data_IF_878865570550
#
_entry.id   IF_878865570550
#
_cell.length_a   1.000
_cell.length_b   1.000
_cell.length_c   1.000
_cell.angle_alpha   90.00
_cell.angle_beta   90.00
_cell.angle_gamma   90.00
#
_symmetry.space_group_name_H-M   'P 1'
#
loop_
_entity.id
_entity.type
_entity.pdbx_description
1 polymer ?
#
# COMPACT_ATOMS: atom_id res chain seq x y z
N UNK A 1 22.05 -14.10 -9.27
CA UNK A 1 20.91 -13.42 -9.30
C UNK A 1 19.86 -12.88 -8.51
N UNK A 2 19.22 -11.63 -9.11
CA UNK A 2 18.43 -10.73 -8.09
C UNK A 2 17.87 -11.21 -7.32
N UNK A 3 17.79 -11.36 -6.09
CA UNK A 3 16.59 -11.63 -5.22
C UNK A 3 15.45 -10.47 -5.47
N UNK A 4 15.72 -9.52 -5.72
CA UNK A 4 14.22 -8.82 -6.02
C UNK A 4 13.79 -9.06 -7.35
N UNK A 5 14.30 -9.55 -8.02
CA UNK A 5 13.80 -9.93 -9.42
C UNK A 5 13.38 -11.07 -9.21
N UNK A 6 13.74 -12.15 -8.32
CA UNK A 6 13.46 -13.41 -7.57
C UNK A 6 11.85 -13.35 -7.08
N UNK A 7 11.53 -12.27 -6.26
CA UNK A 7 10.86 -11.60 -5.24
C UNK A 7 9.36 -11.29 -6.64
N UNK A 8 10.12 -11.13 -7.56
CA UNK A 8 8.72 -10.18 -8.24
C UNK A 8 8.70 -11.27 -9.04
N UNK A 9 8.87 -12.30 -9.03
CA UNK A 9 8.56 -13.53 -9.81
C UNK A 9 7.87 -14.53 -8.50
N UNK A 10 8.22 -14.02 -7.83
CA UNK A 10 6.93 -14.99 -7.50
C UNK A 10 5.71 -14.62 -6.71
N UNK A 11 6.00 -13.32 -6.52
CA UNK A 11 4.79 -12.74 -6.05
C UNK A 11 3.46 -12.59 -6.87
N UNK A 12 4.08 -12.42 -8.69
CA UNK A 12 3.25 -12.89 -9.45
C UNK A 12 1.39 -12.59 -9.44
N UNK A 13 0.80 -12.50 -10.22
CA UNK A 13 -0.53 -12.47 -10.14
C UNK A 13 -1.84 -12.47 -8.95
N UNK A 14 -1.47 -13.69 -8.64
CA UNK A 14 -1.88 -13.96 -6.87
C UNK A 14 -1.48 -12.95 -5.90
N UNK A 15 -0.42 -12.76 -5.96
CA UNK A 15 0.33 -11.64 -5.19
C UNK A 15 -0.43 -10.17 -5.00
N UNK A 16 -0.26 -9.90 -6.38
CA UNK A 16 -1.20 -8.68 -6.66
C UNK A 16 -2.81 -8.92 -6.96
N UNK A 17 -2.87 -9.75 -6.77
CA UNK A 17 -4.95 -10.08 -6.44
C UNK A 17 -5.26 -9.51 -5.05
N UNK A 18 -4.02 -10.52 -4.01
CA UNK A 18 -3.87 -10.22 -2.86
C UNK A 18 -4.03 -8.63 -2.41
N UNK A 19 -3.48 -8.15 -2.63
CA UNK A 19 -2.56 -6.86 -2.32
C UNK A 19 -3.95 -5.26 -2.86
N UNK A 20 -4.40 -5.66 -3.99
CA UNK A 20 -5.73 -5.27 -4.44
C UNK A 20 -6.88 -5.66 -3.87
N UNK A 21 -7.17 -6.77 -3.29
CA UNK A 21 -8.15 -7.17 -2.82
C UNK A 21 -7.65 -6.39 -1.32
N UNK A 22 -6.75 -6.43 -0.49
CA UNK A 22 -6.61 -5.77 0.86
C UNK A 22 -6.91 -4.38 0.54
N UNK A 23 -6.29 -3.83 -0.38
CA UNK A 23 -6.35 -2.55 -0.21
C UNK A 23 -7.76 -1.68 -0.45
N UNK A 24 -8.45 -2.32 -1.30
CA UNK A 24 -9.79 -2.54 -1.20
C UNK A 24 -11.01 -2.38 -0.23
N UNK A 25 -10.31 -3.36 0.79
CA UNK A 25 -11.22 -3.66 1.84
C UNK A 25 -10.58 -2.93 3.04
N UNK A 26 -9.82 -2.70 3.10
CA UNK A 26 -8.94 -1.43 3.99
C UNK A 26 -9.65 0.00 4.20
N UNK A 27 -9.76 0.15 2.58
CA UNK A 27 -10.05 1.60 2.23
C UNK A 27 -11.71 1.33 2.72
N UNK A 28 -12.25 0.53 2.69
CA UNK A 28 -14.05 0.49 2.59
C UNK A 28 -14.52 0.29 4.12
N UNK A 29 -13.41 -0.16 4.44
CA UNK A 29 -13.49 -0.97 6.03
C UNK A 29 -12.82 -0.17 7.19
N UNK A 30 -11.64 -0.15 7.10
CA UNK A 30 -10.44 0.53 8.12
C UNK A 30 -9.82 -0.89 8.62
N UNK A 31 -8.53 -0.49 8.85
CA UNK A 31 -7.77 -2.01 9.35
C UNK A 31 -8.71 -2.85 10.33
N UNK A 32 -9.38 -2.36 11.01
CA UNK A 32 -9.84 -2.90 12.79
C UNK A 32 -11.02 -4.27 11.71
N UNK A 33 -11.92 -3.46 11.31
CA UNK A 33 -12.89 -4.22 10.62
C UNK A 33 -12.81 -4.93 9.23
N UNK A 34 -11.38 -4.49 8.71
CA UNK A 34 -10.89 -5.81 7.72
C UNK A 34 -10.75 -6.93 8.16
N UNK A 35 -11.65 -7.87 7.71
CA UNK A 35 -11.27 -9.36 8.03
C UNK A 35 -10.61 -10.33 6.61
N UNK A 36 -9.66 -11.15 6.91
CA UNK A 36 -8.96 -12.12 5.68
C UNK A 36 -9.94 -12.90 5.19
N UNK A 37 -10.78 -13.39 5.70
CA UNK A 37 -12.19 -13.96 4.71
C UNK A 37 -13.01 -12.92 3.94
N UNK A 38 -12.80 -11.23 4.15
CA UNK A 38 -13.58 -10.11 3.38
C UNK A 38 -12.48 -10.34 2.34
N UNK A 39 -11.31 -9.88 2.71
CA UNK A 39 -10.07 -9.67 1.55
C UNK A 39 -9.89 -10.66 0.71
N UNK A 40 -10.18 -12.42 1.49
CA UNK A 40 -9.77 -13.34 0.62
C UNK A 40 -11.04 -13.32 -0.99
N UNK A 41 -12.08 -12.48 -0.39
CA UNK A 41 -13.66 -12.92 -1.14
C UNK A 41 -13.41 -11.90 -2.06
N UNK A 42 -12.87 -10.52 -1.87
CA UNK A 42 -12.31 -9.69 -2.94
C UNK A 42 -11.50 -9.76 -3.88
N UNK A 43 -10.27 -10.79 -2.97
CA UNK A 43 -9.02 -10.75 -4.37
C UNK A 43 -9.58 -12.02 -4.91
N UNK A 44 -10.49 -12.43 -4.90
CA UNK A 44 -10.84 -14.15 -5.35
C UNK A 44 -9.95 -14.74 -5.26
N UNK A 45 -9.29 -15.02 -3.79
CA UNK A 45 -8.36 -16.31 -3.62
C UNK A 45 -8.76 -16.94 -2.65
N UNK A 46 -8.23 -18.19 -2.06
CA UNK A 46 -8.24 -18.86 -1.15
C UNK A 46 -7.54 -17.89 0.68
N UNK A 47 -8.03 -18.15 1.57
CA UNK A 47 -7.36 -17.84 2.86
C UNK A 47 -6.20 -18.16 3.12
N UNK A 48 -6.51 -19.26 2.64
CA UNK A 48 -4.62 -20.28 2.74
C UNK A 48 -3.74 -19.46 1.76
N UNK A 49 -3.93 -19.02 0.88
CA UNK A 49 -2.65 -18.52 -0.26
C UNK A 49 -3.18 -16.88 0.17
N UNK A 50 -3.95 -16.07 0.89
CA UNK A 50 -3.50 -14.85 1.90
C UNK A 50 -2.21 -15.32 2.59
N UNK A 51 -2.45 -16.10 3.58
CA UNK A 51 -1.22 -16.64 4.84
C UNK A 51 -0.59 -17.40 4.34
N UNK A 52 -0.42 -17.79 3.24
CA UNK A 52 0.78 -17.89 2.66
C UNK A 52 1.78 -16.91 2.53
N UNK A 53 1.48 -16.16 2.21
CA UNK A 53 2.07 -14.69 1.48
C UNK A 53 2.28 -13.67 3.02
N UNK A 54 1.08 -13.62 3.84
CA UNK A 54 0.91 -12.77 5.06
C UNK A 54 0.29 -13.58 6.12
N UNK A 55 1.52 -13.94 7.47
CA UNK A 55 1.14 -14.35 7.82
C UNK A 55 0.12 -14.10 9.31
N UNK A 56 -0.23 -12.40 9.17
CA UNK A 56 -1.24 -11.53 9.56
C UNK A 56 -1.47 -10.69 9.13
N UNK A 57 -2.67 -9.80 9.59
CA UNK A 57 -3.45 -8.74 8.99
C UNK A 57 -2.47 -7.42 8.81
N UNK A 58 -1.87 -7.58 9.91
CA UNK A 58 -0.94 -6.24 10.29
C UNK A 58 -0.06 -6.49 8.99
N UNK A 59 0.93 -7.28 8.70
CA UNK A 59 1.79 -7.71 7.48
C UNK A 59 1.29 -7.41 6.08
N UNK A 60 0.17 -7.74 5.87
CA UNK A 60 -0.35 -7.33 4.55
C UNK A 60 -0.92 -5.82 4.64
N UNK A 61 -1.47 -5.56 5.77
CA UNK A 61 -2.10 -3.62 5.50
C UNK A 61 -0.45 -3.03 5.65
N UNK A 62 0.74 -3.21 6.09
CA UNK A 62 2.20 -2.83 5.53
C UNK A 62 2.71 -2.99 4.31
N UNK A 63 2.56 -4.22 3.86
CA UNK A 63 2.63 -4.26 2.04
C UNK A 63 1.82 -3.27 1.34
N UNK A 64 0.44 -2.99 2.22
CA UNK A 64 -0.51 -2.18 0.70
C UNK A 64 0.22 -0.87 0.92
N UNK A 65 0.40 -0.50 2.20
CA UNK A 65 0.74 0.88 2.77
C UNK A 65 2.01 1.40 1.73
N UNK A 66 2.78 0.56 1.64
CA UNK A 66 4.43 0.57 1.20
C UNK A 66 4.16 0.58 -0.14
N UNK A 67 3.49 -0.46 -0.97
CA UNK A 67 3.10 -0.29 -2.17
C UNK A 67 2.46 1.47 -2.94
N UNK A 68 1.26 1.53 -1.84
CA UNK A 68 0.70 2.72 -2.13
C UNK A 68 1.90 3.77 -1.95
N UNK A 69 2.40 4.14 -0.97
CA UNK A 69 3.34 5.06 -0.61
C UNK A 69 4.76 5.02 -2.30
N UNK A 70 4.84 3.74 -2.69
CA UNK A 70 5.96 3.91 -4.05
C UNK A 70 4.78 4.41 -5.16
N UNK A 71 3.92 3.93 -5.04
CA UNK A 71 3.07 4.23 -6.62
C UNK A 71 3.03 5.46 -6.53
N UNK A 72 2.88 6.71 -5.56
CA UNK A 72 2.59 8.01 -5.43
C UNK A 72 4.02 8.72 -5.39
N UNK A 73 5.16 8.11 -5.31
CA UNK A 73 6.27 8.84 -5.46
C UNK A 73 6.99 8.31 -6.67
N UNK A 74 6.27 7.29 -7.40
CA UNK A 74 6.55 6.80 -8.89
C UNK A 74 5.78 7.50 -9.63
N UNK A 75 4.46 8.24 -9.53
CA UNK A 75 3.63 8.76 -10.24
C UNK A 75 4.30 10.74 -9.80
N UNK A 76 5.16 11.15 -8.73
CA UNK A 76 5.58 12.30 -8.68
C UNK A 76 6.63 12.14 -9.26
N UNK A 77 7.43 11.36 -9.65
CA UNK A 77 8.73 11.40 -10.41
C UNK A 77 8.04 11.60 -11.95
N UNK A 78 7.26 11.18 -12.16
CA UNK A 78 6.58 11.29 -13.46
C UNK A 78 6.41 12.23 -14.14
N UNK A 79 5.60 12.92 -12.88
CA UNK A 79 5.67 14.50 -13.34
C UNK A 79 6.25 15.49 -13.26
N UNK A 80 7.94 15.09 -12.85
CA UNK A 80 8.80 16.18 -12.33
C UNK A 80 9.87 15.63 -13.70
N UNK A 81 9.53 14.86 -14.68
CA UNK A 81 11.00 14.13 -15.46
C UNK A 81 10.74 15.05 -16.51
N UNK A 82 12.09 15.06 -16.67
CA UNK A 82 12.37 16.15 -17.93
C UNK A 82 13.27 17.62 -17.48
N UNK A 83 12.69 18.25 -18.21
CA UNK A 83 13.39 20.10 -17.75
C UNK A 83 12.51 20.71 -16.96
N UNK A 84 12.41 20.21 -15.80
CA UNK A 84 10.87 20.43 -15.15
C UNK A 84 11.99 22.04 -13.90
N UNK A 85 11.39 23.19 -13.91
CA UNK A 85 12.30 24.12 -13.02
C UNK A 85 11.69 23.75 -11.72
N UNK A 86 12.83 23.88 -10.92
CA UNK A 86 12.78 23.47 -9.24
C UNK A 86 11.30 24.18 -8.74
N UNK A 87 11.17 25.11 -8.75
CA UNK A 87 9.80 25.77 -8.54
C UNK A 87 8.43 24.78 -8.57
N UNK A 88 8.29 24.63 -9.98
CA UNK A 88 7.51 23.54 -10.48
C UNK A 88 7.53 22.21 -9.99
N UNK A 89 8.33 21.59 -9.69
CA UNK A 89 9.11 20.36 -8.94
C UNK A 89 8.37 20.37 -7.70
N UNK A 90 8.69 21.61 -7.06
CA UNK A 90 8.29 21.34 -5.35
C UNK A 90 6.61 21.41 -5.19
N UNK A 91 6.58 22.34 -6.32
CA UNK A 91 4.92 22.53 -5.96
C UNK A 91 4.51 21.21 -6.15
N UNK A 92 4.21 20.72 -7.50
CA UNK A 92 4.09 19.35 -7.49
C UNK A 92 3.85 18.30 -6.52
N UNK A 93 5.37 18.24 -6.08
CA UNK A 93 5.66 17.25 -4.82
C UNK A 93 4.51 17.65 -3.66
N UNK A 94 4.38 18.92 -3.12
CA UNK A 94 3.83 19.49 -2.19
C UNK A 94 2.32 19.15 -1.90
N UNK A 95 1.61 19.48 -3.26
CA UNK A 95 0.23 18.77 -3.92
C UNK A 95 -0.30 17.64 -3.77
N UNK A 96 0.57 16.94 -3.70
CA UNK A 96 0.85 15.32 -3.99
C UNK A 96 0.89 14.82 -2.90
N UNK A 97 1.64 15.28 -1.68
CA UNK A 97 1.55 15.30 0.18
C UNK A 97 0.58 16.01 0.34
N UNK A 98 0.16 16.70 0.36
CA UNK A 98 -1.47 17.23 0.68
C UNK A 98 -2.59 16.61 0.60
N UNK A 99 -2.57 16.03 -0.86
CA UNK A 99 -3.72 15.14 -1.22
C UNK A 99 -3.23 13.70 -1.00
N UNK A 100 -2.51 13.13 -0.80
CA UNK A 100 -2.61 12.08 0.20
C UNK A 100 -2.79 12.40 1.41
N UNK A 101 -2.29 13.17 2.02
CA UNK A 101 -2.75 13.62 3.47
C UNK A 101 -4.48 13.37 3.82
N UNK A 102 -4.75 14.40 2.73
CA UNK A 102 -5.89 14.18 2.98
C UNK A 102 -7.27 13.67 2.37
N UNK A 103 -6.66 12.19 1.53
CA UNK A 103 -7.23 11.09 1.26
C UNK A 103 -7.71 10.45 2.16
N UNK A 104 -8.85 9.47 2.01
CA UNK A 104 -8.96 8.66 2.91
C UNK A 104 -8.33 7.97 3.28
N UNK A 105 -7.55 7.10 2.24
CA UNK A 105 -6.32 6.14 2.49
C UNK A 105 -5.24 6.79 3.54
N UNK A 106 -4.73 8.33 3.15
CA UNK A 106 -3.77 8.82 3.87
C UNK A 106 -4.05 8.72 5.58
N UNK A 107 -5.64 9.57 5.26
CA UNK A 107 -6.22 9.29 7.11
C UNK A 107 -6.46 8.10 7.89
N UNK A 108 -6.54 7.20 7.20
CA UNK A 108 -7.22 5.75 7.86
C UNK A 108 -5.45 5.17 8.54
N UNK A 109 -4.55 5.51 7.10
CA UNK A 109 -3.15 5.03 7.26
C UNK A 109 -2.44 5.79 8.41
N UNK A 110 -2.83 7.29 8.33
CA UNK A 110 -2.42 7.91 9.66
C UNK A 110 -2.73 7.60 10.98
N UNK A 111 -3.93 7.10 11.49
CA UNK A 111 -4.36 7.14 12.30
C UNK A 111 -4.09 5.64 12.87
N UNK A 112 -3.93 4.36 12.41
CA UNK A 112 -3.06 3.47 12.17
C UNK A 112 -1.70 3.48 12.77
N UNK A 113 -0.62 4.34 12.14
CA UNK A 113 0.53 4.62 11.98
C UNK A 113 0.63 5.43 14.26
N UNK A 114 -0.27 6.14 14.17
CA UNK A 114 -0.39 6.51 15.63
C UNK A 114 -1.19 5.94 16.49
N UNK A 115 -2.30 5.55 16.12
CA UNK A 115 -2.77 4.61 17.10
C UNK A 115 -1.90 3.31 17.70
N UNK A 116 -1.45 2.90 16.58
CA UNK A 116 -0.90 0.91 16.60
C UNK A 116 1.02 1.17 16.66
N UNK A 117 1.32 2.36 16.03
CA UNK A 117 2.71 2.18 15.95
C UNK A 117 3.72 1.03 16.55
N UNK A 118 3.63 1.05 17.48
CA UNK A 118 3.90 0.36 18.52
C UNK A 118 4.02 -1.45 18.37
N UNK A 119 2.48 -1.93 17.33
CA UNK A 119 2.33 -3.12 17.01
C UNK A 119 3.03 -3.05 15.11
N UNK A 120 3.45 -2.15 14.84
CA UNK A 120 3.99 -2.33 13.91
C UNK A 120 5.41 -1.32 13.33
N UNK A 121 6.42 -2.19 14.28
CA UNK A 121 7.97 -1.55 14.72
C UNK A 121 8.26 -1.77 13.30
N UNK A 122 8.23 -1.84 11.76
CA UNK A 122 8.66 -1.17 10.76
C UNK A 122 8.31 0.09 10.19
N UNK A 123 7.11 0.95 10.94
CA UNK A 123 6.84 2.00 10.48
C UNK A 123 7.65 3.52 10.84
#
# INVERSE_FOLDING_TARGET
MNVAADHGVRRGRKFDQVLDGARKVFLRDGFERASVDDIAREAGVSKATIYAYFPDKQLLFLEVARCECHRQTDEAEAMVEGDVPVQVALTIAAERIVAFHLSDFGQRMFRIVVGEGEHFPGL
#
